data_IF_422934029264
#
_entry.id   IF_422934029264
#
_cell.length_a   1.000
_cell.length_b   1.000
_cell.length_c   1.000
_cell.angle_alpha   90.00
_cell.angle_beta   90.00
_cell.angle_gamma   90.00
#
_symmetry.space_group_name_H-M   'P 1'
#
loop_
_entity.id
_entity.type
_entity.pdbx_description
1 polymer ?
#
# COMPACT_ATOMS: atom_id res chain seq x y z
N UNK A 1 6.52 -20.05 -39.51
CA UNK A 1 5.29 -18.78 -39.42
C UNK A 1 5.52 -17.67 -38.64
N UNK A 2 5.98 -17.04 -39.45
CA UNK A 2 6.08 -15.32 -39.05
C UNK A 2 5.43 -14.49 -38.18
N UNK A 3 5.58 -14.26 -37.12
CA UNK A 3 4.92 -13.42 -36.49
C UNK A 3 5.26 -12.08 -37.20
N UNK A 4 4.33 -11.42 -38.06
CA UNK A 4 3.98 -10.42 -38.41
C UNK A 4 3.93 -9.43 -36.92
N UNK A 5 5.00 -8.68 -36.67
CA UNK A 5 4.82 -7.13 -35.75
C UNK A 5 4.28 -6.38 -36.38
N UNK A 6 3.48 -5.61 -35.97
CA UNK A 6 2.50 -4.28 -36.36
C UNK A 6 3.70 -3.25 -36.55
N UNK A 7 3.60 -2.60 -37.74
CA UNK A 7 5.01 -1.63 -37.84
C UNK A 7 4.08 -0.38 -37.84
N UNK A 8 3.17 -0.19 -37.46
CA UNK A 8 2.52 1.40 -37.19
C UNK A 8 2.23 1.41 -35.98
N UNK A 9 2.85 3.02 -35.72
CA UNK A 9 2.54 3.33 -34.46
C UNK A 9 1.16 3.58 -34.43
N UNK A 10 0.78 3.65 -33.33
CA UNK A 10 -0.77 3.69 -32.91
C UNK A 10 -1.01 5.33 -32.62
N UNK A 11 -1.61 5.89 -33.73
CA UNK A 11 -3.00 6.92 -33.98
C UNK A 11 -2.72 7.89 -32.52
N UNK A 12 -2.30 8.74 -32.31
CA UNK A 12 -2.60 9.21 -31.11
C UNK A 12 -3.78 9.39 -30.44
N UNK A 13 -4.84 9.83 -31.04
CA UNK A 13 -6.00 9.83 -30.82
C UNK A 13 -6.79 8.13 -30.42
N UNK A 14 -6.41 7.46 -30.45
CA UNK A 14 -6.39 5.79 -30.05
C UNK A 14 -5.64 5.70 -28.61
N UNK A 15 -5.14 6.79 -28.05
CA UNK A 15 -4.35 6.81 -26.91
C UNK A 15 -5.92 6.49 -25.75
N UNK A 16 -6.24 5.22 -25.44
CA UNK A 16 -7.47 5.08 -24.32
C UNK A 16 -6.71 5.97 -23.62
N UNK A 17 -7.46 6.85 -22.89
CA UNK A 17 -7.92 7.63 -21.69
C UNK A 17 -8.25 6.51 -20.62
N UNK A 18 -7.16 6.25 -20.21
CA UNK A 18 -6.96 5.45 -18.61
C UNK A 18 -7.44 5.88 -17.70
N UNK A 19 -8.92 5.77 -17.39
CA UNK A 19 -9.62 5.99 -16.52
C UNK A 19 -9.13 5.37 -15.26
N UNK A 20 -8.35 6.33 -14.53
CA UNK A 20 -7.93 6.33 -13.10
C UNK A 20 -8.58 5.49 -12.50
N UNK A 21 -9.03 4.28 -11.59
CA UNK A 21 -9.77 4.06 -11.32
C UNK A 21 -9.53 4.54 -9.16
N UNK A 22 -10.25 5.59 -8.81
CA UNK A 22 -9.90 6.35 -7.48
C UNK A 22 -11.23 5.89 -7.06
N UNK A 23 -11.62 5.68 -6.16
CA UNK A 23 -12.66 5.65 -4.82
C UNK A 23 -12.80 7.21 -4.40
N UNK A 24 -14.28 7.21 -4.09
CA UNK A 24 -14.39 8.79 -3.77
C UNK A 24 -14.46 8.90 -2.52
N UNK A 25 -14.84 7.66 -1.43
CA UNK A 25 -14.86 8.09 -0.12
C UNK A 25 -13.75 7.21 0.51
N UNK A 26 -12.91 8.40 1.66
CA UNK A 26 -12.58 7.17 2.40
C UNK A 26 -12.84 6.25 3.17
N UNK A 27 -12.01 5.03 3.14
CA UNK A 27 -12.48 3.46 3.86
C UNK A 27 -12.89 2.93 2.79
N UNK A 28 -13.40 3.30 1.54
CA UNK A 28 -14.12 2.36 0.42
C UNK A 28 -13.39 1.25 0.19
N UNK A 29 -12.03 0.98 0.23
CA UNK A 29 -10.97 0.55 -0.53
C UNK A 29 -9.49 0.55 0.59
N UNK A 30 -8.71 -0.08 0.62
CA UNK A 30 -7.58 0.10 1.01
C UNK A 30 -6.12 -0.72 0.33
N UNK A 31 -5.25 -0.59 0.27
CA UNK A 31 -4.33 -1.22 -0.49
C UNK A 31 -3.58 -1.88 0.50
N UNK A 32 -3.13 -3.02 0.34
CA UNK A 32 -1.98 -4.07 1.79
C UNK A 32 -0.87 -4.43 0.12
N UNK A 33 0.45 -3.88 0.18
CA UNK A 33 1.22 -4.17 -0.15
C UNK A 33 2.59 -4.70 0.72
N UNK A 34 3.35 -5.30 0.56
CA UNK A 34 4.75 -5.62 0.91
C UNK A 34 6.10 -5.30 0.17
N UNK A 35 7.16 -4.43 0.69
CA UNK A 35 8.65 -4.67 -0.01
C UNK A 35 9.94 -5.05 0.77
N UNK A 36 10.98 -5.89 0.30
CA UNK A 36 11.81 -5.92 1.06
C UNK A 36 12.38 -4.82 1.53
N UNK A 37 13.05 -4.55 3.00
CA UNK A 37 14.19 -3.42 2.97
C UNK A 37 15.31 -3.25 1.74
N UNK A 38 15.97 -2.23 1.72
CA UNK A 38 16.70 -1.61 0.83
C UNK A 38 17.71 -3.32 1.22
N UNK A 39 18.47 -3.45 0.01
CA UNK A 39 19.62 -4.13 0.10
C UNK A 39 21.06 -4.11 1.57
N UNK A 40 21.11 -2.91 0.86
CA UNK A 40 22.52 -2.33 2.03
C UNK A 40 22.11 -2.46 3.32
N UNK A 41 20.86 -1.75 3.51
CA UNK A 41 20.12 -1.92 5.38
C UNK A 41 19.98 -3.03 5.69
N UNK A 42 19.47 -4.04 4.59
CA UNK A 42 19.81 -5.34 4.84
C UNK A 42 21.07 -6.17 5.24
N UNK A 43 21.87 -5.72 5.09
CA UNK A 43 23.28 -6.33 4.62
C UNK A 43 23.92 -5.70 6.10
N UNK A 44 23.98 -4.24 6.39
CA UNK A 44 24.49 -3.59 7.50
C UNK A 44 23.58 -4.06 8.91
N UNK A 45 22.05 -4.54 9.00
CA UNK A 45 21.80 -5.10 9.76
C UNK A 45 21.49 -6.04 10.25
N UNK A 46 22.26 -6.87 9.22
CA UNK A 46 23.02 -8.59 9.24
C UNK A 46 21.43 -9.55 9.30
N UNK A 47 20.12 -9.31 8.06
CA UNK A 47 19.29 -9.30 8.45
C UNK A 47 19.32 -9.98 7.32
N UNK A 48 18.96 -11.62 7.62
CA UNK A 48 18.42 -12.40 6.40
C UNK A 48 16.99 -11.88 5.34
N UNK A 49 16.48 -11.73 6.01
CA UNK A 49 14.41 -11.41 5.22
C UNK A 49 14.00 -10.31 6.32
N UNK A 50 13.44 -9.30 6.16
CA UNK A 50 13.12 -8.04 6.38
C UNK A 50 12.37 -7.35 5.33
N UNK A 51 10.71 -7.08 5.75
CA UNK A 51 10.07 -6.50 4.76
C UNK A 51 9.49 -5.00 5.93
N UNK A 52 8.79 -4.32 4.80
CA UNK A 52 8.24 -3.50 5.00
C UNK A 52 6.47 -3.65 4.57
N UNK A 53 5.64 -3.26 5.50
CA UNK A 53 4.39 -3.24 4.91
C UNK A 53 3.61 -1.95 4.98
N UNK A 54 2.71 -2.01 4.13
CA UNK A 54 1.82 -0.79 3.67
C UNK A 54 0.67 -0.98 3.68
N UNK A 55 -0.30 0.01 4.39
CA UNK A 55 -1.58 -0.28 4.42
C UNK A 55 -2.19 1.20 3.83
N UNK A 56 -2.68 1.48 2.27
CA UNK A 56 -2.96 2.84 1.74
C UNK A 56 -4.38 2.91 1.25
N UNK A 57 -4.99 4.00 1.93
CA UNK A 57 -6.34 4.26 1.70
C UNK A 57 -6.57 4.90 -0.11
N UNK A 58 -7.17 3.89 -0.76
CA UNK A 58 -7.46 4.20 -2.23
C UNK A 58 -7.59 6.19 -2.79
N UNK A 59 -8.93 6.63 -1.74
CA UNK A 59 -9.13 7.74 -1.72
C UNK A 59 -8.32 8.85 -1.88
N UNK A 60 -7.68 8.72 -0.59
CA UNK A 60 -6.98 9.99 0.04
C UNK A 60 -5.64 9.49 0.20
N UNK A 61 -5.18 8.79 -0.53
CA UNK A 61 -3.73 8.31 0.03
C UNK A 61 -3.08 8.21 1.57
N UNK A 62 -3.86 8.30 2.38
CA UNK A 62 -3.41 8.59 3.75
C UNK A 62 -2.74 6.54 4.07
N UNK A 63 -1.73 6.61 4.61
CA UNK A 63 -0.67 5.32 4.33
C UNK A 63 -0.48 4.70 5.93
N UNK A 64 -0.35 3.68 6.57
CA UNK A 64 0.00 3.36 7.46
C UNK A 64 1.26 2.19 6.94
N UNK A 65 2.27 2.01 8.06
CA UNK A 65 3.46 1.10 7.70
C UNK A 65 4.13 0.77 8.71
N UNK A 66 4.60 -0.18 8.51
CA UNK A 66 5.72 -0.65 9.47
C UNK A 66 6.67 -1.52 8.80
N UNK A 67 8.15 -1.95 9.60
CA UNK A 67 8.77 -3.12 9.48
C UNK A 67 8.37 -4.07 10.05
N UNK A 68 8.29 -5.17 9.44
CA UNK A 68 7.81 -6.75 9.82
C UNK A 68 9.18 -7.48 9.31
N UNK A 69 9.60 -8.40 10.01
CA UNK A 69 10.42 -9.30 10.65
C UNK A 69 10.03 -10.56 9.28
N UNK A 70 9.55 -11.16 8.76
CA UNK A 70 8.43 -11.80 7.92
C UNK A 70 7.74 -11.53 6.89
N UNK A 71 7.36 -12.07 5.94
CA UNK A 71 6.18 -11.87 5.59
C UNK A 71 4.70 -13.59 5.41
N UNK A 72 5.42 -13.72 6.34
CA UNK A 72 4.04 -14.99 6.72
C UNK A 72 2.71 -14.41 6.49
N UNK A 73 1.66 -15.11 6.46
CA UNK A 73 0.29 -14.90 6.76
C UNK A 73 -0.28 -13.95 7.79
N UNK A 74 0.22 -14.68 8.91
CA UNK A 74 -0.06 -14.57 10.15
C UNK A 74 0.78 -12.94 10.50
N UNK A 75 1.94 -13.04 10.41
CA UNK A 75 2.45 -11.66 10.37
C UNK A 75 1.91 -10.37 9.82
N UNK A 76 0.86 -10.58 8.63
CA UNK A 76 0.59 -9.35 7.80
C UNK A 76 -0.85 -9.47 8.38
N UNK A 77 -1.45 -10.29 8.87
CA UNK A 77 -2.70 -10.30 9.72
C UNK A 77 -2.92 -9.34 10.73
N UNK A 78 -1.42 -9.91 12.00
CA UNK A 78 -1.62 -8.75 12.62
C UNK A 78 -1.10 -7.05 12.57
N UNK A 79 -0.08 -6.98 11.33
CA UNK A 79 0.11 -5.63 10.44
C UNK A 79 -1.13 -5.09 10.38
N UNK A 80 -2.41 -5.90 9.65
CA UNK A 80 -3.90 -5.63 9.05
C UNK A 80 -4.84 -4.73 10.44
N UNK A 81 -4.49 -5.77 11.20
CA UNK A 81 -5.28 -5.56 12.01
C UNK A 81 -5.12 -4.13 13.06
N UNK A 82 -3.64 -4.02 13.56
CA UNK A 82 -3.00 -2.78 13.48
C UNK A 82 -3.40 -1.36 12.78
N UNK A 83 -3.19 -1.85 11.47
CA UNK A 83 -3.54 -0.42 10.34
C UNK A 83 -4.54 -0.16 10.49
N UNK A 84 -5.90 -1.54 10.34
CA UNK A 84 -7.19 -0.78 10.55
C UNK A 84 -7.51 -0.20 11.69
N UNK A 85 -6.51 -0.49 13.08
CA UNK A 85 -6.94 -0.05 14.30
C UNK A 85 -6.70 1.54 14.09
N UNK A 86 -5.50 1.46 13.63
CA UNK A 86 -4.92 3.25 13.56
C UNK A 86 -5.84 4.01 12.39
N UNK A 87 -6.10 3.47 11.41
CA UNK A 87 -7.09 4.15 10.69
C UNK A 87 -8.45 4.81 11.34
N UNK A 88 -9.04 3.52 12.00
CA UNK A 88 -9.84 4.06 12.86
C UNK A 88 -9.96 5.19 13.91
N UNK A 89 -9.07 5.19 14.94
CA UNK A 89 -8.21 5.95 16.05
C UNK A 89 -7.84 7.10 15.59
N UNK A 90 -7.33 7.20 14.22
CA UNK A 90 -6.03 8.46 13.61
C UNK A 90 -7.38 9.44 12.97
N UNK A 91 -8.29 8.59 12.56
CA UNK A 91 -8.86 9.46 11.11
C UNK A 91 -10.62 9.18 10.79
N UNK A 92 -10.92 8.30 12.46
CA UNK A 92 -12.37 8.08 12.25
C UNK A 92 -13.26 7.27 11.25
N UNK A 93 -12.71 6.21 10.23
CA UNK A 93 -13.47 5.59 9.35
C UNK A 93 -12.62 4.29 9.62
N UNK A 94 -13.26 3.35 8.74
CA UNK A 94 -13.25 1.83 8.97
C UNK A 94 -13.46 1.42 7.40
N UNK A 95 -12.54 0.10 7.01
CA UNK A 95 -12.41 0.08 5.85
C UNK A 95 -13.51 -1.00 5.27
N UNK A 96 -14.16 -1.03 4.26
CA UNK A 96 -15.57 -1.99 3.64
C UNK A 96 -14.35 -2.66 2.72
N UNK A 97 -13.50 -2.75 2.26
CA UNK A 97 -12.81 -3.57 1.18
C UNK A 97 -11.08 -3.26 1.62
N UNK A 98 -10.51 -4.31 0.98
CA UNK A 98 -8.80 -4.35 0.87
C UNK A 98 -8.52 -4.80 -0.23
N UNK A 99 -7.53 -4.56 -1.16
CA UNK A 99 -7.05 -5.48 -2.48
C UNK A 99 -5.56 -5.57 -1.97
N UNK A 100 -5.28 -6.86 -2.53
CA UNK A 100 -3.76 -6.99 -1.98
C UNK A 100 -3.12 -7.69 -3.96
N UNK A 101 -1.96 -7.73 -3.70
CA UNK A 101 -1.69 -8.83 -4.91
C UNK A 101 -1.84 -10.65 -4.84
N UNK A 102 -1.52 -10.94 -5.77
CA UNK A 102 -1.45 -12.55 -5.63
C UNK A 102 -0.96 -13.74 -4.72
N UNK A 103 0.07 -12.80 -4.04
CA UNK A 103 1.01 -13.10 -3.32
C UNK A 103 0.55 -14.39 -2.29
N UNK A 104 1.61 -15.62 -1.32
CA UNK A 104 0.89 -16.94 -1.35
C UNK A 104 0.70 -16.64 0.32
N UNK A 105 0.88 -14.99 0.91
CA UNK A 105 1.02 -14.13 2.02
C UNK A 105 -0.20 -13.52 2.10
N UNK A 106 -0.92 -13.71 1.06
CA UNK A 106 -2.17 -12.74 1.11
C UNK A 106 -3.44 -13.66 0.84
N UNK A 107 -3.12 -15.11 -0.06
CA UNK A 107 -3.82 -15.84 -0.40
C UNK A 107 -3.61 -17.18 -0.35
N UNK A 108 -4.52 -18.17 0.44
CA UNK A 108 -4.11 -19.87 0.63
C UNK A 108 -4.30 -20.35 -0.65
N UNK A 109 -4.41 -21.61 -0.63
CA UNK A 109 -4.88 -22.93 -1.58
C UNK A 109 -5.99 -22.90 -1.20
N UNK A 110 -7.42 -23.48 -2.08
CA UNK A 110 -8.77 -23.93 -1.76
C UNK A 110 -8.86 -25.04 -0.48
N UNK A 111 -7.74 -25.96 -0.24
CA UNK A 111 -7.77 -26.60 0.36
C UNK A 111 -7.33 -25.97 2.12
N UNK A 112 -7.53 -25.55 2.60
CA UNK A 112 -6.81 -24.71 3.78
C UNK A 112 -7.09 -23.00 4.20
N UNK A 113 -7.65 -23.40 5.25
CA UNK A 113 -7.70 -22.30 5.87
C UNK A 113 -6.75 -21.09 6.03
N UNK A 114 -6.49 -19.90 5.52
CA UNK A 114 -5.65 -19.06 5.62
C UNK A 114 -5.85 -17.87 6.26
N UNK A 115 -4.66 -17.51 7.35
CA UNK A 115 -4.76 -16.47 8.11
C UNK A 115 -5.70 -15.31 7.57
N UNK A 116 -5.24 -14.86 6.47
CA UNK A 116 -5.12 -13.69 6.19
C UNK A 116 -6.57 -13.45 5.93
N UNK A 117 -7.16 -14.46 5.15
CA UNK A 117 -8.50 -14.35 4.52
C UNK A 117 -9.72 -14.74 5.44
N UNK A 118 -9.29 -15.68 6.69
CA UNK A 118 -10.32 -16.01 7.52
C UNK A 118 -10.41 -14.72 8.55
N UNK A 119 -9.27 -13.81 8.60
CA UNK A 119 -8.94 -12.47 9.67
C UNK A 119 -9.62 -11.83 8.88
N UNK A 120 -9.77 -11.33 7.21
CA UNK A 120 -10.90 -10.47 6.77
C UNK A 120 -12.46 -11.19 6.80
N UNK A 121 -12.70 -12.53 6.78
CA UNK A 121 -14.10 -12.96 6.99
C UNK A 121 -14.39 -12.40 7.75
N UNK A 122 -13.59 -12.82 9.06
CA UNK A 122 -14.00 -12.50 10.75
C UNK A 122 -14.66 -11.34 11.09
N UNK A 123 -14.20 -10.27 10.54
CA UNK A 123 -14.16 -8.66 10.60
C UNK A 123 -15.08 -8.36 9.39
N UNK A 124 -15.50 -8.78 8.48
CA UNK A 124 -16.35 -8.44 7.65
C UNK A 124 -15.68 -7.80 6.68
N UNK A 125 -14.51 -7.70 6.86
CA UNK A 125 -13.45 -6.86 5.40
C UNK A 125 -13.77 -8.15 4.00
N UNK A 126 -14.47 -7.31 3.03
CA UNK A 126 -14.09 -7.57 1.84
C UNK A 126 -12.54 -7.88 1.12
N UNK A 127 -12.41 -8.85 0.47
CA UNK A 127 -11.05 -9.20 0.27
C UNK A 127 -10.99 -8.54 -1.24
N UNK A 128 -9.97 -8.84 -1.96
CA UNK A 128 -9.68 -8.89 -3.43
C UNK A 128 -8.74 -9.10 -3.46
N UNK A 129 -8.29 -9.25 -4.88
CA UNK A 129 -7.26 -9.59 -5.31
C UNK A 129 -6.87 -9.18 -6.77
N UNK A 130 -5.59 -8.60 -7.10
CA UNK A 130 -5.52 -8.09 -8.20
C UNK A 130 -5.43 -8.99 -9.40
N UNK A 131 -6.16 -8.65 -10.47
CA UNK A 131 -6.16 -9.18 -11.71
C UNK A 131 -4.63 -9.54 -12.35
N UNK A 132 -4.28 -10.63 -12.40
CA UNK A 132 -3.07 -10.62 -13.19
C UNK A 132 -3.46 -9.85 -15.09
N UNK A 133 -2.36 -9.79 -15.00
CA UNK A 133 -1.79 -8.72 -16.15
C UNK A 133 -2.25 -7.10 -16.23
N UNK A 134 -2.78 -6.61 -14.98
CA UNK A 134 -3.54 -5.51 -14.57
C UNK A 134 -2.71 -4.65 -13.59
N UNK A 135 -1.47 -4.02 -13.97
CA UNK A 135 -0.35 -3.61 -13.16
C UNK A 135 -0.92 -1.59 -12.24
N UNK A 136 -1.99 -1.79 -12.89
CA UNK A 136 -2.88 -0.72 -12.57
C UNK A 136 -3.25 -0.08 -11.03
N UNK A 137 -3.64 -1.64 -10.29
CA UNK A 137 -4.31 -1.86 -9.92
C UNK A 137 -3.62 -1.83 -8.14
N UNK A 138 -1.84 -1.82 -8.86
CA UNK A 138 -1.41 -1.90 -6.85
C UNK A 138 -0.42 -0.72 -7.04
N UNK A 139 -0.46 0.02 -8.15
CA UNK A 139 0.32 1.19 -8.26
C UNK A 139 0.49 2.20 -7.80
N UNK A 140 -0.31 2.64 -6.63
CA UNK A 140 -0.59 3.87 -5.45
C UNK A 140 0.44 3.25 -4.72
N UNK A 141 0.57 2.34 -4.00
CA UNK A 141 0.80 1.26 -2.78
C UNK A 141 2.22 1.55 -3.63
N UNK A 142 2.55 1.12 -4.30
CA UNK A 142 3.93 0.95 -5.40
C UNK A 142 4.65 2.25 -5.26
N UNK A 143 3.49 3.42 -5.66
CA UNK A 143 4.59 4.63 -5.53
C UNK A 143 4.66 5.15 -4.08
N UNK A 144 3.98 4.70 -2.90
CA UNK A 144 4.34 4.78 -1.82
C UNK A 144 5.76 4.57 -1.72
N UNK A 145 6.22 3.13 -1.89
CA UNK A 145 7.10 2.35 -1.88
C UNK A 145 8.36 2.70 -2.43
N UNK A 146 8.34 2.96 -3.66
CA UNK A 146 9.37 4.59 -4.27
C UNK A 146 9.91 5.44 -3.81
N UNK A 147 8.81 6.15 -3.23
CA UNK A 147 9.15 7.57 -2.35
C UNK A 147 9.78 7.30 -1.05
N UNK A 148 9.48 6.61 -0.02
CA UNK A 148 9.62 5.71 0.92
C UNK A 148 11.43 5.12 0.92
N UNK A 149 11.90 4.40 -0.27
CA UNK A 149 13.05 4.33 -0.34
C UNK A 149 13.20 5.45 -1.00
N UNK A 150 13.51 6.47 -1.54
CA UNK A 150 14.00 7.57 -1.77
C UNK A 150 14.15 8.60 -0.67
N UNK A 151 12.97 9.09 0.08
CA UNK A 151 12.77 10.02 0.79
C UNK A 151 13.63 9.33 2.04
N UNK A 152 13.19 8.32 2.84
CA UNK A 152 13.23 8.00 4.12
C UNK A 152 14.67 6.92 4.35
N UNK A 153 14.39 5.61 3.15
CA UNK A 153 15.84 4.77 3.75
C UNK A 153 17.47 5.25 3.08
N UNK A 154 17.05 6.25 1.60
CA UNK A 154 18.52 6.42 1.21
C UNK A 154 18.90 7.54 1.80
N UNK A 155 18.26 8.69 2.51
CA UNK A 155 19.21 9.37 3.18
C UNK A 155 19.20 8.86 4.83
N UNK A 156 18.84 8.31 5.21
CA UNK A 156 19.39 8.00 6.79
C UNK A 156 20.07 6.58 6.89
N UNK A 157 20.56 6.17 8.21
CA UNK A 157 21.26 5.05 8.40
C UNK A 157 20.56 5.05 9.57
N UNK A 158 20.68 3.50 10.09
CA UNK A 158 19.96 2.99 11.20
C UNK A 158 20.75 1.86 11.89
N UNK A 159 20.39 1.96 12.93
CA UNK A 159 21.50 0.83 13.95
C UNK A 159 20.72 -0.32 13.95
N UNK A 160 19.52 -0.75 13.91
CA UNK A 160 18.58 -1.77 14.41
C UNK A 160 16.93 -1.33 13.59
N UNK A 161 16.06 -2.80 13.47
CA UNK A 161 15.02 -2.34 13.33
C UNK A 161 13.69 -1.64 13.84
N UNK A 162 14.16 -1.23 15.29
CA UNK A 162 13.81 -0.74 16.70
C UNK A 162 13.54 1.07 15.61
N UNK A 163 15.23 1.39 15.38
CA UNK A 163 15.18 2.62 15.04
C UNK A 163 14.37 2.76 13.65
N UNK A 164 14.65 2.21 12.91
CA UNK A 164 14.15 1.91 11.88
C UNK A 164 12.33 2.38 12.00
N UNK A 165 11.48 1.35 12.66
CA UNK A 165 10.61 1.21 13.34
C UNK A 165 9.99 2.85 13.75
N UNK A 166 10.95 3.68 14.87
CA UNK A 166 10.48 4.57 15.46
C UNK A 166 10.91 5.62 14.79
N UNK A 167 11.58 5.68 13.74
CA UNK A 167 11.95 7.06 12.66
C UNK A 167 10.75 6.67 11.55
N UNK A 168 10.21 5.83 11.01
CA UNK A 168 9.33 5.62 10.04
C UNK A 168 8.33 6.08 10.95
N UNK A 169 7.81 6.25 12.18
CA UNK A 169 6.42 6.67 12.83
C UNK A 169 6.36 8.32 12.85
N UNK A 170 7.92 8.80 12.58
CA UNK A 170 7.89 10.31 12.68
C UNK A 170 8.07 10.70 10.87
N UNK A 171 8.35 9.46 10.00
CA UNK A 171 8.43 9.99 8.12
C UNK A 171 6.61 9.39 8.48
N UNK A 172 6.62 8.72 8.77
CA UNK A 172 4.54 8.70 8.29
C UNK A 172 3.59 9.69 8.70
N UNK A 173 3.97 10.58 9.60
CA UNK A 173 3.22 11.91 9.78
C UNK A 173 3.44 12.79 9.24
N UNK A 174 4.98 12.47 8.59
CA UNK A 174 5.49 13.68 7.41
C UNK A 174 4.73 13.46 6.31
N UNK A 175 4.28 12.16 6.06
CA UNK A 175 4.11 11.55 4.59
C UNK A 175 2.32 12.08 4.25
N UNK A 176 1.73 11.96 5.37
CA UNK A 176 0.27 12.06 5.37
C UNK A 176 -0.17 13.53 5.97
N UNK A 177 0.56 14.14 6.71
CA UNK A 177 -0.43 15.85 6.97
C UNK A 177 0.98 16.45 5.83
N UNK A 178 2.39 16.60 6.25
CA UNK A 178 2.56 17.46 5.47
C UNK A 178 3.55 17.51 4.23
N UNK A 179 3.46 16.47 3.61
CA UNK A 179 4.27 15.95 2.46
C UNK A 179 3.20 16.19 1.16
N UNK A 180 3.49 16.99 -0.37
CA UNK A 180 2.12 17.46 -0.54
C UNK A 180 2.41 16.48 -1.79
N UNK A 181 1.59 15.75 -2.77
CA UNK A 181 1.86 14.71 -3.46
C UNK A 181 0.69 15.21 -4.63
N UNK A 182 1.71 15.16 -6.13
CA UNK A 182 1.59 15.78 -7.05
C UNK A 182 0.11 14.58 -7.89
N UNK A 183 -0.23 13.32 -7.37
CA UNK A 183 -1.18 12.88 -7.39
C UNK A 183 -2.51 13.14 -7.15
N UNK A 184 -2.73 14.01 -5.86
CA UNK A 184 -3.65 14.70 -5.07
C UNK A 184 -3.61 16.17 -5.62
N UNK A 185 -3.42 16.95 -6.46
CA UNK A 185 -3.22 18.27 -6.87
C UNK A 185 -2.35 18.96 -5.77
N UNK A 186 -1.30 18.45 -5.87
CA UNK A 186 -0.08 19.12 -4.32
C UNK A 186 -1.18 19.37 -3.32
N UNK A 187 -1.78 18.57 -2.64
CA UNK A 187 -2.45 18.51 -1.45
C UNK A 187 -1.76 17.56 -0.64
N UNK A 188 -2.03 17.52 0.63
CA UNK A 188 -1.26 16.10 1.54
C UNK A 188 -2.70 15.74 1.46
N UNK A 189 -2.32 14.07 1.43
CA UNK A 189 -3.13 12.88 2.04
C UNK A 189 -4.67 13.23 3.16
N UNK A 190 -3.89 14.21 3.96
CA UNK A 190 -4.87 14.82 4.96
C UNK A 190 -5.92 15.79 4.82
N UNK A 191 -4.89 16.85 4.13
CA UNK A 191 -5.82 18.18 3.61
C UNK A 191 -6.94 16.87 2.53
N UNK A 192 -6.64 16.00 1.76
CA UNK A 192 -7.70 15.54 0.68
C UNK A 192 -8.67 14.99 1.84
N UNK A 193 -8.50 13.87 3.10
CA UNK A 193 -9.23 13.91 3.69
C UNK A 193 -10.35 14.53 4.19
N UNK A 194 -9.95 15.88 4.86
CA UNK A 194 -10.17 16.80 5.00
C UNK A 194 -11.44 17.26 3.99
N UNK A 195 -11.25 17.44 2.79
CA UNK A 195 -12.49 17.70 1.92
C UNK A 195 -13.45 16.85 1.33
N UNK A 196 -13.00 15.97 1.43
CA UNK A 196 -14.07 15.16 0.83
C UNK A 196 -15.07 14.61 1.99
N UNK A 197 -14.49 14.64 3.21
CA UNK A 197 -15.54 14.89 4.84
C UNK A 197 -16.39 15.70 4.86
N UNK A 198 -15.96 17.01 4.36
CA UNK A 198 -16.39 17.99 4.21
C UNK A 198 -17.53 18.36 3.51
N UNK A 199 -17.06 17.65 2.19
CA UNK A 199 -18.18 17.48 0.72
C UNK A 199 -19.94 16.26 1.60
N UNK A 200 -19.43 15.56 2.36
CA UNK A 200 -20.09 14.51 2.70
C UNK A 200 -21.06 14.24 4.23
N UNK A 201 -20.89 15.78 4.83
CA UNK A 201 -21.49 16.35 5.94
C UNK A 201 -22.52 17.36 5.68
#
# INVERSE_FOLDING_TARGET
MDRIKSRYPLNPSQKKVIKRYEKKVPGELAHIDLTKLPKDLRAQLKLKESYVAALEDDCTRLTYVESIADKRSSTLTYFMARGLSWFKQMYGFEYEAVISDNGPEFRGSLDREHPFETFCLQIGLKHYLTRPYRPQTNGKVEAFFRILKKEFFRPNSFKDLNEVQEQMGSYLFEYNHLRRHGGLNYETPFDKLQKVTELVS
#
